data_IF_802617080661
#
_entry.id   IF_802617080661
#
_cell.length_a   1.000
_cell.length_b   1.000
_cell.length_c   1.000
_cell.angle_alpha   90.00
_cell.angle_beta   90.00
_cell.angle_gamma   90.00
#
_symmetry.space_group_name_H-M   'P 1'
#
loop_
_entity.id
_entity.type
_entity.pdbx_description
1 polymer ?
#
# COMPACT_ATOMS: atom_id res chain seq x y z
N UNK A 1 -40.33 -11.46 -8.13
CA UNK A 1 -39.58 -11.36 -6.82
C UNK A 1 -38.23 -11.72 -6.87
N UNK A 2 -37.35 -10.89 -6.78
CA UNK A 2 -35.62 -11.42 -6.54
C UNK A 2 -34.66 -11.52 -5.29
N UNK A 3 -34.48 -12.29 -4.79
CA UNK A 3 -34.30 -12.62 -3.43
C UNK A 3 -32.55 -12.42 -3.35
N UNK A 4 -32.39 -10.77 -3.51
CA UNK A 4 -30.81 -10.98 -2.75
C UNK A 4 -30.17 -11.45 -1.53
N UNK A 5 -29.64 -12.87 -1.61
CA UNK A 5 -28.60 -13.71 -0.54
C UNK A 5 -27.67 -12.70 -0.13
N UNK A 6 -27.46 -11.69 0.55
CA UNK A 6 -25.97 -11.43 1.16
C UNK A 6 -25.38 -12.79 2.19
N UNK A 7 -24.56 -13.02 1.78
CA UNK A 7 -23.60 -13.34 2.99
C UNK A 7 -22.62 -12.97 3.15
N UNK A 8 -22.84 -12.55 4.32
CA UNK A 8 -21.83 -11.44 5.21
C UNK A 8 -20.99 -12.60 5.95
N UNK A 9 -19.58 -12.53 5.44
CA UNK A 9 -18.75 -13.36 6.23
C UNK A 9 -18.09 -12.71 7.78
N UNK A 10 -18.43 -13.64 8.43
CA UNK A 10 -18.68 -12.66 9.69
C UNK A 10 -17.05 -13.47 10.51
N UNK A 11 -15.83 -13.43 9.63
CA UNK A 11 -15.05 -14.03 10.36
C UNK A 11 -13.45 -13.31 9.91
N UNK A 12 -13.75 -12.22 8.37
CA UNK A 12 -12.88 -11.05 8.30
C UNK A 12 -12.37 -9.97 9.19
N UNK A 13 -10.63 -10.42 9.52
CA UNK A 13 -9.77 -9.52 10.43
C UNK A 13 -10.67 -8.02 10.00
N UNK A 14 -11.15 -7.30 11.42
CA UNK A 14 -11.82 -6.14 11.61
C UNK A 14 -10.65 -5.16 10.69
N UNK A 15 -9.87 -5.51 9.64
CA UNK A 15 -8.58 -4.83 9.31
C UNK A 15 -8.24 -4.64 7.77
N UNK A 16 -8.88 -5.80 7.18
CA UNK A 16 -8.53 -6.35 5.50
C UNK A 16 -10.03 -5.47 5.52
N UNK A 17 -9.32 -4.56 4.20
CA UNK A 17 -10.36 -3.70 3.34
C UNK A 17 -10.60 -4.64 2.03
N UNK A 18 -10.28 -5.97 1.69
CA UNK A 18 -10.53 -6.27 0.65
C UNK A 18 -10.24 -5.92 -0.51
N UNK A 19 -9.76 -4.70 -0.46
CA UNK A 19 -9.41 -3.86 -1.86
C UNK A 19 -7.81 -3.66 -2.49
N UNK A 20 -7.78 -4.23 -3.34
CA UNK A 20 -6.72 -3.83 -4.42
C UNK A 20 -6.33 -2.46 -4.56
N UNK A 21 -5.52 -1.94 -4.11
CA UNK A 21 -4.43 -0.34 -4.10
C UNK A 21 -3.53 -1.12 -5.18
N UNK A 22 -3.27 -0.25 -6.27
CA UNK A 22 -1.98 -0.29 -7.18
C UNK A 22 -1.12 0.68 -6.29
N UNK A 23 0.01 0.26 -6.12
CA UNK A 23 0.99 0.91 -6.01
C UNK A 23 1.86 1.88 -6.83
N UNK A 24 2.19 2.72 -6.93
CA UNK A 24 3.40 3.23 -8.04
C UNK A 24 4.82 3.70 -7.68
N UNK A 25 5.76 3.16 -9.04
CA UNK A 25 6.72 3.44 -9.08
C UNK A 25 7.00 5.24 -9.14
N UNK A 26 7.88 5.95 -8.70
CA UNK A 26 8.45 7.30 -9.20
C UNK A 26 10.05 7.09 -8.57
N UNK A 27 10.72 7.94 -9.51
CA UNK A 27 12.33 8.45 -9.72
C UNK A 27 12.09 9.77 -8.50
N UNK A 28 13.00 10.13 -8.22
CA UNK A 28 13.62 11.00 -7.27
C UNK A 28 14.90 11.10 -7.32
N UNK A 29 15.96 12.41 -6.92
CA UNK A 29 17.43 12.70 -7.36
C UNK A 29 17.35 12.14 -5.76
N UNK A 30 18.57 11.20 -6.18
CA UNK A 30 19.87 11.40 -4.61
C UNK A 30 20.30 12.45 -4.05
N UNK A 31 19.84 12.36 -2.72
CA UNK A 31 20.44 13.97 -2.18
C UNK A 31 22.02 14.05 -1.92
N UNK A 32 22.74 12.96 -2.61
CA UNK A 32 24.14 12.52 -1.83
C UNK A 32 24.82 12.56 -3.50
N UNK A 33 24.39 11.54 -4.29
CA UNK A 33 25.20 10.90 -5.48
C UNK A 33 24.85 11.38 -6.85
N UNK A 34 23.77 12.18 -7.06
CA UNK A 34 22.77 13.13 -8.07
C UNK A 34 22.41 12.13 -8.83
N UNK A 35 23.05 10.42 -8.57
CA UNK A 35 21.89 9.43 -9.36
C UNK A 35 20.62 9.22 -9.12
N UNK A 36 20.13 9.03 -10.06
CA UNK A 36 18.38 8.43 -9.92
C UNK A 36 18.02 7.45 -8.65
N UNK A 37 17.08 7.93 -7.73
CA UNK A 37 16.51 6.82 -7.00
C UNK A 37 15.14 6.28 -6.82
N UNK A 38 14.91 5.33 -7.31
CA UNK A 38 13.49 4.68 -7.55
C UNK A 38 12.94 4.26 -6.37
N UNK A 39 11.70 4.64 -6.10
CA UNK A 39 10.62 4.08 -4.96
C UNK A 39 9.37 3.54 -4.98
N UNK A 40 8.98 2.94 -4.19
CA UNK A 40 7.41 2.57 -4.41
C UNK A 40 6.86 3.24 -3.60
N UNK A 41 5.39 3.27 -4.13
CA UNK A 41 4.54 4.30 -2.93
C UNK A 41 2.88 3.74 -3.12
N UNK A 42 2.52 3.70 -2.17
CA UNK A 42 0.87 3.17 -2.59
C UNK A 42 -0.09 3.82 -1.15
N UNK A 43 -0.95 3.99 -1.34
CA UNK A 43 -1.76 5.00 -0.77
C UNK A 43 -2.99 4.13 -0.14
N UNK A 44 -3.15 3.50 1.16
CA UNK A 44 -3.98 2.62 1.99
C UNK A 44 -4.97 3.48 2.75
N UNK A 45 -6.43 3.31 2.84
CA UNK A 45 -7.52 4.21 3.36
C UNK A 45 -6.82 3.38 4.62
N UNK A 46 -7.21 4.54 6.00
CA UNK A 46 -6.77 4.10 7.57
C UNK A 46 -8.13 3.24 7.75
N UNK A 47 -9.28 3.42 7.05
CA UNK A 47 -10.93 2.70 7.50
C UNK A 47 -11.43 4.09 8.35
N UNK A 48 -10.74 4.65 8.81
CA UNK A 48 -11.41 6.20 9.54
C UNK A 48 -11.24 7.83 8.87
N UNK A 49 -12.61 8.08 8.89
CA UNK A 49 -13.22 9.86 8.16
C UNK A 49 -12.39 10.42 9.29
N UNK A 50 -11.81 11.78 8.67
CA UNK A 50 -11.56 12.84 9.05
C UNK A 50 -12.96 13.85 9.52
N UNK A 51 -12.51 14.73 10.08
CA UNK A 51 -13.29 16.15 10.65
C UNK A 51 -14.04 16.66 9.44
N UNK A 52 -14.05 16.57 7.93
CA UNK A 52 -14.63 16.85 7.29
C UNK A 52 -15.31 15.22 6.09
N UNK A 53 -15.58 14.51 6.49
CA UNK A 53 -16.27 13.27 6.32
C UNK A 53 -15.26 12.38 5.15
N UNK A 54 -13.71 12.70 4.94
CA UNK A 54 -13.44 12.03 4.32
C UNK A 54 -12.12 10.93 4.62
N UNK A 55 -12.21 10.19 3.87
CA UNK A 55 -11.14 8.42 4.21
C UNK A 55 -10.20 8.98 4.46
N UNK A 56 -9.30 8.92 5.53
CA UNK A 56 -8.10 9.19 6.23
C UNK A 56 -7.06 7.89 5.29
N UNK A 57 -6.28 8.69 4.48
CA UNK A 57 -5.44 7.80 3.92
C UNK A 57 -3.67 7.62 4.02
N UNK A 58 -3.48 6.46 4.39
CA UNK A 58 -1.66 6.49 4.77
C UNK A 58 -0.75 6.51 3.08
N UNK A 59 0.14 7.59 3.23
CA UNK A 59 1.29 6.75 2.19
C UNK A 59 2.21 6.32 2.67
N UNK A 60 2.32 4.77 1.90
CA UNK A 60 3.38 3.89 2.67
C UNK A 60 4.30 4.01 1.37
N UNK A 61 5.57 3.79 1.70
CA UNK A 61 6.75 3.80 0.76
C UNK A 61 7.82 2.86 1.44
N UNK A 62 8.10 2.34 0.37
CA UNK A 62 8.98 1.16 0.15
C UNK A 62 10.75 1.66 -0.04
N UNK A 63 11.47 1.46 0.15
CA UNK A 63 12.98 1.24 0.14
C UNK A 63 13.48 1.74 -0.88
N UNK A 64 14.09 2.81 -1.03
CA UNK A 64 14.88 3.73 -1.86
C UNK A 64 15.57 2.57 -2.54
N UNK A 65 15.75 2.43 -4.07
CA UNK A 65 16.72 1.14 -4.99
C UNK A 65 17.32 2.26 -6.03
N UNK A 66 17.97 1.83 -6.99
CA UNK A 66 19.07 1.72 -7.29
C UNK A 66 18.06 1.94 -9.20
N UNK A 67 17.50 0.75 -9.23
CA UNK A 67 16.97 0.06 -10.16
C UNK A 67 15.50 0.61 -9.99
N UNK A 68 14.66 0.70 -11.65
CA UNK A 68 13.23 0.72 -11.70
C UNK A 68 12.61 -0.72 -11.36
N UNK A 69 12.96 -1.46 -12.10
CA UNK A 69 12.42 -2.88 -11.53
C UNK A 69 12.78 -3.48 -10.59
N UNK A 70 13.56 -2.97 -9.41
CA UNK A 70 13.13 -3.58 -8.33
C UNK A 70 12.79 -2.19 -7.09
N UNK A 71 11.99 -1.19 -7.64
CA UNK A 71 11.52 -0.57 -7.28
C UNK A 71 9.72 -1.26 -7.56
N UNK A 72 9.96 -1.29 -8.81
CA UNK A 72 8.49 -2.44 -9.04
C UNK A 72 8.07 -3.42 -8.92
N UNK A 73 9.40 -4.57 -8.22
CA UNK A 73 9.12 -5.50 -8.02
C UNK A 73 8.27 -5.02 -6.05
N UNK A 74 8.88 -3.94 -5.67
CA UNK A 74 8.60 -3.53 -4.54
C UNK A 74 7.04 -3.26 -4.10
N UNK A 75 6.73 -2.43 -5.61
CA UNK A 75 5.32 -1.66 -5.87
C UNK A 75 4.29 -2.89 -5.94
N UNK A 76 5.04 -4.18 -6.47
CA UNK A 76 4.01 -5.15 -6.73
C UNK A 76 3.65 -5.76 -5.22
N UNK A 77 4.66 -5.81 -4.59
CA UNK A 77 4.32 -6.72 -3.35
C UNK A 77 3.35 -5.90 -2.20
N UNK A 78 3.76 -4.34 -2.58
CA UNK A 78 2.62 -3.88 -1.63
C UNK A 78 1.40 -3.97 -2.74
N UNK A 79 0.93 -3.67 -3.38
CA UNK A 79 -0.30 -3.87 -4.12
C UNK A 79 -0.60 -5.72 -3.76
N UNK A 80 -0.20 -6.43 -3.55
CA UNK A 80 -0.55 -7.36 -2.86
C UNK A 80 -0.77 -7.79 -1.56
N UNK A 81 0.00 -6.76 -0.77
CA UNK A 81 -0.42 -6.64 0.44
C UNK A 81 -1.72 -5.07 0.63
N UNK A 82 -1.64 -5.07 -0.15
CA UNK A 82 -3.21 -3.83 0.22
C UNK A 82 -4.02 -4.97 0.73
N UNK A 83 -5.12 -5.58 0.18
CA UNK A 83 -5.64 -6.10 0.26
C UNK A 83 -6.30 -6.86 1.66
N UNK A 84 -4.86 -7.16 2.41
CA UNK A 84 -4.95 -6.91 4.21
C UNK A 84 -5.20 -5.86 5.31
N UNK A 85 -5.40 -4.46 4.13
CA UNK A 85 -5.10 -3.34 4.99
C UNK A 85 -4.05 -2.63 5.27
N UNK A 86 -4.10 -1.65 5.75
CA UNK A 86 -3.07 -0.46 5.87
C UNK A 86 -2.17 -0.90 6.82
N UNK A 87 -2.05 -1.63 8.12
CA UNK A 87 -1.31 -2.08 8.86
C UNK A 87 -0.54 -3.13 8.06
N UNK A 88 -0.92 -4.29 7.65
CA UNK A 88 -0.32 -5.10 6.53
C UNK A 88 1.27 -4.90 5.79
N UNK A 89 0.28 -3.76 5.21
CA UNK A 89 1.33 -2.75 3.67
C UNK A 89 2.56 -2.26 4.42
N UNK A 90 2.22 -1.79 6.24
CA UNK A 90 3.21 -0.59 6.81
C UNK A 90 4.30 -1.75 7.49
N UNK A 91 3.84 -2.94 7.60
CA UNK A 91 4.41 -3.92 8.17
C UNK A 91 5.31 -4.44 6.92
N UNK A 92 5.09 -4.82 6.02
CA UNK A 92 5.80 -5.10 4.62
C UNK A 92 7.32 -4.01 4.51
N UNK A 93 6.37 -2.99 4.05
CA UNK A 93 7.39 -1.80 4.21
C UNK A 93 8.38 -1.76 4.78
N UNK A 94 8.33 -1.66 6.09
CA UNK A 94 9.33 -1.95 7.29
C UNK A 94 10.46 -3.48 6.88
N UNK A 95 10.20 -4.64 6.82
CA UNK A 95 10.85 -5.64 6.09
C UNK A 95 11.13 -5.71 4.99
N UNK A 96 10.97 -4.93 4.16
CA UNK A 96 11.97 -4.29 2.59
C UNK A 96 12.70 -3.44 3.03
N UNK A 97 12.74 -2.17 4.00
CA UNK A 97 13.80 -1.59 4.59
C UNK A 97 14.92 -2.05 4.93
N UNK A 98 14.35 -3.51 5.70
CA UNK A 98 15.54 -4.13 6.82
C UNK A 98 16.44 -4.88 5.80
N UNK A 99 16.30 -5.13 4.64
CA UNK A 99 16.57 -6.47 3.82
C UNK A 99 17.41 -5.51 2.79
#
# INVERSE_FOLDING_TARGET
AMKLSVRMPHNAPPDSTGQVINAEVFERPALSSGEPIWQAEISVPQGSTNHAGRDRVFTIRGPPRKSQEAAQSDADQLTKSSVQGAKAVRVLANQMHRN
#
